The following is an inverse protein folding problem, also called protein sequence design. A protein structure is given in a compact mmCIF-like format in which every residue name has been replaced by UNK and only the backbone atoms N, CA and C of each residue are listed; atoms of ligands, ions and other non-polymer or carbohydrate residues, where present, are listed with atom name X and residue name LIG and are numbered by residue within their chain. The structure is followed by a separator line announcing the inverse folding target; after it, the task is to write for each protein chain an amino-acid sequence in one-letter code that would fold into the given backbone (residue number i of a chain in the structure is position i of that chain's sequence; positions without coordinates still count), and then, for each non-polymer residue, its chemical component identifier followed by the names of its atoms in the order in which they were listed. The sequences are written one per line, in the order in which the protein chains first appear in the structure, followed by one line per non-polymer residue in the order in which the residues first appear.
data_IF_961996746297
#
_entry.id   IF_961996746297
#
_cell.length_a   1.000
_cell.length_b   1.000
_cell.length_c   1.000
_cell.angle_alpha   90.00
_cell.angle_beta   90.00
_cell.angle_gamma   90.00
#
_symmetry.space_group_name_H-M   'P 1'
#
loop_
_entity.id
_entity.type
_entity.pdbx_description
1 polymer ?
#
# COMPACT_ATOMS: atom_id res chain seq x y z
N UNK A 1 -6.72 -23.71 2.83
CA UNK A 1 -5.46 -23.02 1.60
C UNK A 1 -5.80 -21.46 1.28
N UNK A 2 -5.14 -20.68 1.11
CA UNK A 2 -5.34 -19.32 1.30
C UNK A 2 -3.89 -18.28 0.57
N UNK A 3 -4.68 -17.59 -0.15
CA UNK A 3 -3.39 -16.55 -0.86
C UNK A 3 -2.55 -16.30 0.77
N UNK A 4 -1.38 -16.01 0.49
CA UNK A 4 -0.77 -15.07 1.58
C UNK A 4 -0.16 -13.67 0.85
N UNK A 5 -0.59 -12.72 1.89
CA UNK A 5 0.35 -11.43 1.46
C UNK A 5 1.43 -11.58 1.72
N UNK A 6 2.54 -10.86 1.24
CA UNK A 6 3.83 -11.11 1.38
C UNK A 6 3.87 -9.45 2.00
N UNK A 7 5.30 -9.46 2.91
CA UNK A 7 5.81 -7.94 3.20
C UNK A 7 5.83 -7.23 2.04
N UNK A 8 6.43 -5.89 2.79
CA UNK A 8 6.46 -4.50 1.62
C UNK A 8 4.80 -4.18 1.28
N UNK A 9 4.04 -4.62 1.61
CA UNK A 9 2.46 -4.26 0.72
C UNK A 9 2.21 -2.94 1.89
N UNK A 10 1.17 -2.04 1.39
CA UNK A 10 0.89 -1.18 2.58
C UNK A 10 0.34 -1.61 3.74
N UNK A 11 0.52 -1.03 5.02
CA UNK A 11 0.18 -1.58 6.30
C UNK A 11 -0.97 -1.11 7.39
N UNK A 12 -0.94 0.63 6.83
CA UNK A 12 -1.45 1.34 7.47
C UNK A 12 -2.31 2.69 6.81
N UNK A 13 -1.63 3.47 7.04
CA UNK A 13 -2.29 5.11 5.92
C UNK A 13 -1.41 4.87 4.56
N UNK A 14 -2.13 5.09 3.52
CA UNK A 14 -1.50 5.17 2.00
C UNK A 14 -1.73 6.44 1.28
N UNK A 15 -1.28 7.36 0.61
CA UNK A 15 -1.54 7.88 0.03
C UNK A 15 -1.93 7.26 -1.58
N UNK A 16 -3.33 7.64 -1.78
CA UNK A 16 -4.19 7.16 -2.96
C UNK A 16 -3.29 7.45 -4.23
N UNK A 17 -2.79 8.47 -4.26
CA UNK A 17 -1.67 8.82 -5.32
C UNK A 17 -0.80 8.19 -5.74
N UNK A 18 -0.32 7.56 -4.97
CA UNK A 18 0.96 6.91 -4.84
C UNK A 18 0.42 4.93 -5.24
N UNK A 19 1.49 4.57 -6.13
CA UNK A 19 1.28 2.75 -6.30
C UNK A 19 0.82 2.16 -4.75
N UNK A 20 -0.14 1.47 -4.80
CA UNK A 20 -0.63 0.77 -3.84
C UNK A 20 -0.47 -0.95 -4.48
N UNK A 21 0.71 -1.60 -3.86
CA UNK A 21 0.70 -2.31 -4.60
C UNK A 21 1.10 -3.27 -3.61
N UNK A 22 0.21 -4.57 -3.61
CA UNK A 22 -0.08 -5.69 -3.07
C UNK A 22 0.72 -7.15 -3.82
N UNK A 23 1.59 -7.60 -2.60
CA UNK A 23 2.56 -8.52 -3.35
C UNK A 23 1.44 -10.40 -2.66
N UNK A 24 1.26 -10.91 -3.63
CA UNK A 24 0.66 -12.34 -3.09
C UNK A 24 1.46 -13.69 -3.36
N UNK A 25 1.51 -14.26 -2.69
CA UNK A 25 1.68 -15.72 -2.58
C UNK A 25 0.45 -17.31 -2.63
N UNK A 26 0.42 -18.06 -3.10
CA UNK A 26 -0.49 -19.29 -2.98
C UNK A 26 0.02 -20.50 -3.35
N UNK A 27 -0.72 -21.53 -2.49
CA UNK A 27 0.11 -23.11 -3.24
C UNK A 27 -0.73 -23.99 -3.82
N UNK A 28 -1.80 -23.13 -4.45
CA UNK A 28 -2.30 -23.57 -5.80
C UNK A 28 -1.89 -23.13 -6.90
N UNK A 29 -1.21 -22.75 -7.29
CA UNK A 29 0.01 -22.43 -8.33
C UNK A 29 -0.02 -23.07 -9.76
N UNK A 30 -0.21 -24.50 -9.03
CA UNK A 30 -0.21 -25.46 -10.29
C UNK A 30 -1.16 -25.98 -10.98
N UNK A 31 -1.83 -25.42 -10.24
CA UNK A 31 -3.69 -25.92 -10.86
C UNK A 31 -3.71 -25.32 -12.28
N UNK A 32 -4.86 -25.96 -13.16
CA UNK A 32 -4.64 -25.45 -14.59
C UNK A 32 -5.59 -24.31 -14.55
N UNK A 33 -5.32 -23.03 -15.03
CA UNK A 33 -5.47 -21.60 -15.65
C UNK A 33 -5.62 -21.23 -14.18
N UNK A 34 -4.59 -21.06 -13.36
CA UNK A 34 -4.68 -20.58 -11.89
C UNK A 34 -4.51 -19.20 -12.48
N UNK A 35 -5.21 -18.41 -11.04
CA UNK A 35 -5.28 -16.76 -10.98
C UNK A 35 -5.32 -15.78 -9.97
N UNK A 36 -4.91 -15.16 -9.65
CA UNK A 36 -4.67 -14.46 -7.71
C UNK A 36 -5.67 -13.42 -8.36
N UNK A 37 -6.92 -13.70 -6.81
CA UNK A 37 -8.23 -12.57 -7.42
C UNK A 37 -7.88 -11.55 -5.80
N UNK A 38 -8.13 -10.36 -5.96
CA UNK A 38 -7.84 -9.11 -4.93
C UNK A 38 -9.67 -8.95 -5.48
N UNK A 39 -10.36 -9.28 -4.08
CA UNK A 39 -12.09 -8.17 -4.03
C UNK A 39 -11.71 -6.94 -3.78
N UNK A 40 -11.76 -5.81 -3.81
CA UNK A 40 -11.43 -4.52 -3.16
C UNK A 40 -12.90 -3.70 -2.99
N UNK A 41 -12.62 -3.74 -1.40
CA UNK A 41 -13.73 -3.26 -0.50
C UNK A 41 -14.00 -2.40 0.12
N UNK A 42 -15.06 -1.56 0.35
CA UNK A 42 -15.41 -0.24 1.62
C UNK A 42 -14.45 -1.18 2.90
N UNK A 43 -13.88 0.00 3.94
CA UNK A 43 -13.89 -0.42 5.17
C UNK A 43 -14.67 -1.69 5.69
N UNK A 44 -15.88 -1.34 6.19
CA UNK A 44 -16.96 -2.77 5.99
C UNK A 44 -16.85 -4.03 5.69
N UNK A 45 -16.48 -4.52 4.22
CA UNK A 45 -16.41 -5.36 3.49
C UNK A 45 -17.72 -6.00 2.83
N UNK A 46 -18.49 -4.96 2.98
CA UNK A 46 -19.79 -5.47 2.45
C UNK A 46 -20.27 -4.64 0.73
N UNK A 47 -19.20 -4.13 0.47
CA UNK A 47 -19.55 -3.70 -0.98
C UNK A 47 -18.35 -3.97 -1.72
N UNK A 48 -18.41 -4.96 -2.56
CA UNK A 48 -17.04 -4.96 -3.65
C UNK A 48 -16.65 -3.73 -4.82
N UNK A 49 -15.80 -3.07 -4.63
CA UNK A 49 -15.97 -1.95 -5.56
C UNK A 49 -15.08 -2.61 -7.11
N UNK A 50 -14.40 -3.39 -6.99
CA UNK A 50 -14.00 -4.01 -8.26
C UNK A 50 -13.26 -5.38 -7.70
N UNK A 51 -13.19 -6.34 -8.41
CA UNK A 51 -12.43 -7.70 -8.47
C UNK A 51 -11.58 -7.37 -9.52
N UNK A 52 -10.51 -7.27 -9.08
CA UNK A 52 -9.21 -7.90 -10.16
C UNK A 52 -8.68 -8.84 -10.17
N UNK A 53 -7.82 -9.71 -11.08
CA UNK A 53 -7.75 -10.59 -11.39
C UNK A 53 -5.91 -10.73 -11.97
N UNK A 54 -5.40 -11.56 -11.32
CA UNK A 54 -3.60 -11.01 -11.65
C UNK A 54 -3.46 -12.91 -11.92
N UNK A 55 -2.60 -12.67 -13.53
CA UNK A 55 -2.12 -14.16 -13.88
C UNK A 55 -0.41 -14.39 -12.48
N UNK A 56 0.06 -15.88 -12.29
CA UNK A 56 1.00 -15.51 -11.36
C UNK A 56 2.50 -15.08 -12.59
N UNK A 57 3.60 -15.16 -12.31
CA UNK A 57 4.55 -14.57 -13.11
C UNK A 57 5.41 -15.86 -13.11
N UNK A 58 5.97 -15.89 -14.31
CA UNK A 58 6.62 -17.29 -15.00
C UNK A 58 7.56 -17.85 -13.66
N UNK A 59 8.33 -16.87 -13.19
CA UNK A 59 9.65 -17.07 -12.33
C UNK A 59 9.33 -17.66 -11.19
N UNK A 60 8.83 -16.29 -10.58
CA UNK A 60 8.39 -16.21 -9.09
C UNK A 60 7.41 -16.96 -8.47
N UNK A 61 6.44 -17.29 -9.11
CA UNK A 61 4.93 -17.34 -9.02
C UNK A 61 4.06 -16.54 -8.57
N UNK A 62 4.57 -15.14 -8.14
CA UNK A 62 3.83 -14.04 -7.28
C UNK A 62 2.79 -13.58 -8.00
N UNK A 63 1.48 -13.16 -7.65
CA UNK A 63 0.71 -11.96 -8.17
C UNK A 63 0.90 -10.69 -7.38
N UNK A 64 0.85 -9.68 -8.12
CA UNK A 64 0.45 -8.27 -8.14
C UNK A 64 -0.71 -7.68 -8.34
N UNK A 65 -0.75 -6.95 -6.90
CA UNK A 65 -2.24 -6.25 -7.56
C UNK A 65 -2.01 -4.53 -6.73
N UNK A 66 -2.02 -3.66 -7.92
CA UNK A 66 -2.04 -2.12 -7.35
C UNK A 66 -3.84 -1.92 -7.70
N UNK A 67 -4.26 -1.51 -5.68
CA UNK A 67 -5.23 -1.19 -5.83
C UNK A 67 -5.56 0.36 -5.73
N UNK A 68 -4.69 0.86 -6.15
CA UNK A 68 -4.91 2.86 -6.04
C UNK A 68 -5.43 2.81 -6.22
N UNK A 69 -6.11 2.99 -7.39
CA UNK A 69 -7.13 3.41 -8.54
C UNK A 69 -8.42 3.12 -8.26
N UNK A 70 -8.65 2.28 -7.27
CA UNK A 70 -9.76 1.47 -7.31
C UNK A 70 -10.08 2.03 -5.51
N UNK A 71 -9.33 2.54 -5.13
CA UNK A 71 -9.18 2.70 -4.02
C UNK A 71 -9.41 3.90 -3.85
N UNK A 72 -8.74 4.98 -4.47
CA UNK A 72 -9.20 6.22 -5.27
C UNK A 72 -11.12 6.69 -5.81
N UNK A 73 -11.40 5.63 -5.44
CA UNK A 73 -13.02 5.93 -5.73
C UNK A 73 -13.78 6.13 -4.53
N UNK A 74 -13.40 5.79 -3.28
CA UNK A 74 -13.64 5.52 -2.13
C UNK A 74 -13.46 7.33 -1.94
N UNK A 75 -12.46 8.02 -2.42
CA UNK A 75 -12.05 9.33 -1.94
C UNK A 75 -12.94 10.42 -2.39
N UNK A 76 -13.54 11.10 -1.52
CA UNK A 76 -14.95 11.71 -1.88
C UNK A 76 -14.78 12.90 -1.14
N UNK A 77 -13.74 14.28 -1.53
CA UNK A 77 -14.07 15.36 -0.81
C UNK A 77 -14.75 16.05 -0.80
N UNK A 78 -16.09 16.41 0.16
CA UNK A 78 -16.72 17.34 0.18
C UNK A 78 -16.46 19.13 0.71
N UNK A 79 -16.92 19.69 -0.03
CA UNK A 79 -16.71 21.12 0.18
C UNK A 79 -16.89 21.60 1.74
N UNK A 80 -16.47 22.51 2.64
CA UNK A 80 -16.72 22.66 4.13
C UNK A 80 -17.94 23.32 4.02
N UNK A 81 -18.51 23.13 5.06
CA UNK A 81 -19.85 24.15 5.08
C UNK A 81 -19.13 25.21 6.27
N UNK A 82 -19.01 26.41 5.58
CA UNK A 82 -18.01 27.02 6.60
C UNK A 82 -19.26 28.71 7.28
N UNK A 83 -19.76 27.61 8.27
CA UNK A 83 -21.12 27.89 9.27
C UNK A 83 -20.03 29.24 10.67
N UNK A 84 -18.76 28.44 10.80
CA UNK A 84 -17.77 28.83 12.08
C UNK A 84 -16.65 29.80 11.34
N UNK A 85 -16.05 30.65 12.01
CA UNK A 85 -14.78 31.02 11.76
C UNK A 85 -13.88 30.40 12.58
N UNK A 86 -12.93 29.86 12.08
CA UNK A 86 -11.30 29.58 12.13
C UNK A 86 -11.26 27.89 11.40
N UNK A 87 -10.81 27.03 12.25
CA UNK A 87 -10.69 25.38 11.28
C UNK A 87 -11.81 24.56 11.12
N UNK A 88 -12.19 24.14 9.98
CA UNK A 88 -13.56 23.74 10.00
C UNK A 88 -12.93 22.27 9.84
N UNK A 89 -13.91 20.76 9.79
CA UNK A 89 -13.78 19.56 9.90
C UNK A 89 -13.86 19.47 8.41
N UNK A 90 -13.42 18.26 7.79
CA UNK A 90 -13.55 18.78 6.19
C UNK A 90 -13.27 17.20 6.05
N UNK A 91 -14.66 16.40 5.60
CA UNK A 91 -14.52 15.01 5.04
C UNK A 91 -14.22 14.75 3.94
N UNK A 92 -14.09 13.08 3.86
CA UNK A 92 -13.69 12.77 2.65
C UNK A 92 -12.59 12.54 2.19
N UNK A 93 -11.42 13.22 2.67
CA UNK A 93 -10.28 13.11 2.10
C UNK A 93 -9.14 11.74 2.54
N UNK A 94 -10.17 11.18 3.51
CA UNK A 94 -9.68 9.76 3.38
C UNK A 94 -10.68 8.84 3.53
N UNK A 95 -10.68 7.49 3.35
CA UNK A 95 -11.66 6.18 3.75
C UNK A 95 -10.84 4.83 3.79
N UNK A 96 -11.45 4.26 4.41
CA UNK A 96 -11.29 2.77 5.16
C UNK A 96 -10.92 1.92 4.23
N UNK A 97 -10.31 1.02 3.64
CA UNK A 97 -10.58 0.11 2.40
C UNK A 97 -10.10 -1.27 2.89
N UNK A 98 -11.07 -2.51 2.54
CA UNK A 98 -10.71 -4.24 2.97
C UNK A 98 -9.98 -4.40 1.51
N UNK A 99 -9.30 -5.48 1.67
CA UNK A 99 -8.84 -6.28 0.38
C UNK A 99 -9.21 -7.72 0.85
N UNK A 100 -9.75 -8.57 0.10
CA UNK A 100 -10.15 -9.96 0.30
C UNK A 100 -9.28 -10.46 -0.72
N UNK A 101 -8.21 -11.60 -0.53
CA UNK A 101 -7.59 -12.11 -1.61
C UNK A 101 -7.52 -13.62 -1.49
N UNK A 102 -8.30 -13.99 -2.84
CA UNK A 102 -8.79 -15.80 -3.27
C UNK A 102 -7.57 -15.55 -4.46
N UNK A 103 -8.06 -17.01 -5.23
CA UNK A 103 -7.97 -17.46 -6.45
C UNK A 103 -9.11 -18.23 -7.01
N UNK A 104 -8.74 -18.51 -8.27
CA UNK A 104 -9.30 -19.56 -9.38
C UNK A 104 -8.61 -20.33 -9.89
N UNK A 105 -9.10 -21.35 -10.38
CA UNK A 105 -8.64 -22.64 -11.11
C UNK A 105 -9.62 -23.58 -11.61
N UNK A 106 -8.70 -24.22 -12.16
CA UNK A 106 -9.88 -25.52 -12.69
C UNK A 106 -10.01 -25.60 -14.12
N UNK A 107 -10.42 -26.68 -14.81
CA UNK A 107 -10.84 -26.82 -15.95
C UNK A 107 -11.58 -25.44 -17.06
N UNK A 108 -12.77 -25.44 -16.16
CA UNK A 108 -13.67 -24.45 -15.90
C UNK A 108 -13.49 -23.32 -14.89
N UNK A 109 -13.05 -22.27 -15.17
CA UNK A 109 -12.22 -21.60 -13.85
C UNK A 109 -13.19 -21.29 -13.05
N UNK A 110 -13.07 -21.44 -11.65
CA UNK A 110 -13.84 -21.26 -10.67
C UNK A 110 -13.71 -20.62 -9.43
N UNK A 111 -13.89 -19.96 -8.78
CA UNK A 111 -13.22 -18.70 -7.67
C UNK A 111 -13.26 -20.10 -6.33
N UNK A 112 -12.28 -20.31 -5.90
CA UNK A 112 -12.30 -21.67 -4.76
C UNK A 112 -11.10 -21.10 -3.35
N UNK A 113 -11.18 -21.63 -2.61
CA UNK A 113 -10.44 -20.89 -1.44
C UNK A 113 -10.97 -20.20 -0.66
N UNK A 114 -10.33 -20.20 0.90
CA UNK A 114 -10.66 -19.03 1.56
C UNK A 114 -9.70 -17.75 1.72
N UNK A 115 -10.91 -16.49 2.00
CA UNK A 115 -10.45 -15.63 1.84
C UNK A 115 -9.23 -15.41 2.44
N UNK A 116 -8.08 -14.43 2.21
CA UNK A 116 -7.07 -13.60 3.16
C UNK A 116 -7.52 -12.05 3.09
N UNK A 117 -7.88 -12.14 4.62
CA UNK A 117 -8.69 -10.46 4.57
C UNK A 117 -7.11 -9.64 4.61
N UNK A 118 -7.07 -8.27 4.32
CA UNK A 118 -6.26 -7.36 5.23
C UNK A 118 -7.54 -6.21 5.05
N UNK A 119 -7.39 -5.81 6.35
CA UNK A 119 -8.73 -4.61 7.02
C UNK A 119 -7.84 -3.93 8.16
N UNK A 120 -8.24 -2.47 8.30
CA UNK A 120 -7.87 -1.57 9.19
C UNK A 120 -7.01 -0.66 8.66
N UNK A 121 -6.97 -0.93 7.36
CA UNK A 121 -6.02 0.32 6.35
C UNK A 121 -6.46 1.72 5.87
N UNK A 122 -6.34 2.53 6.14
CA UNK A 122 -6.56 3.59 5.26
C UNK A 122 -6.18 4.28 4.36
N UNK A 123 -6.64 4.85 3.62
CA UNK A 123 -6.19 5.82 2.37
C UNK A 123 -6.40 6.98 2.21
N UNK A 124 -5.75 7.91 2.40
CA UNK A 124 -5.91 9.47 1.94
C UNK A 124 -5.41 10.19 0.89
N UNK A 125 -6.57 11.50 0.31
CA UNK A 125 -5.71 11.72 -0.91
C UNK A 125 -4.90 12.79 -0.54
N UNK A 126 -3.74 12.22 -1.31
CA UNK A 126 -2.29 12.73 -1.02
C UNK A 126 -0.97 11.86 -2.39
N UNK A 127 -0.46 12.53 -2.21
CA UNK A 127 0.93 11.82 -3.24
C UNK A 127 2.28 12.15 -2.14
N UNK A 128 2.89 11.09 -1.76
CA UNK A 128 4.34 10.95 -0.64
C UNK A 128 5.27 10.67 -1.91
N UNK A 129 6.36 11.50 -1.76
CA UNK A 129 7.48 10.82 -2.00
C UNK A 129 8.10 9.61 -2.10
N UNK A 130 8.72 8.86 -2.80
CA UNK A 130 9.35 7.34 -2.30
C UNK A 130 10.10 7.94 -0.96
N UNK A 131 9.99 7.19 -0.01
CA UNK A 131 10.79 7.80 1.27
C UNK A 131 12.05 6.84 1.00
N UNK A 132 13.00 7.85 0.85
CA UNK A 132 14.13 7.21 0.45
C UNK A 132 15.08 6.46 1.70
N UNK A 133 14.35 6.86 2.65
CA UNK A 133 14.58 6.52 4.29
C UNK A 133 13.98 4.91 4.32
N UNK A 134 14.32 3.89 3.78
CA UNK A 134 14.03 2.46 4.68
C UNK A 134 14.94 2.73 5.01
N UNK A 135 15.91 2.65 5.52
CA UNK A 135 17.42 2.06 6.33
C UNK A 135 17.37 3.87 7.05
N UNK A 136 17.54 3.38 8.28
CA UNK A 136 17.95 4.63 8.97
C UNK A 136 18.93 4.14 9.49
N UNK A 137 20.51 4.64 8.69
CA UNK A 137 21.55 4.31 9.14
C UNK A 137 22.18 5.39 10.03
N UNK A 138 22.56 5.17 11.26
CA UNK A 138 23.17 6.05 12.10
C UNK A 138 24.22 7.11 11.22
N UNK A 139 25.38 5.54 10.97
CA UNK A 139 26.69 6.03 10.59
C UNK A 139 26.64 6.83 8.75
N UNK A 140 25.28 7.14 8.00
CA UNK A 140 25.00 7.44 7.00
C UNK A 140 24.85 8.87 7.58
N UNK A 141 24.28 9.25 8.31
CA UNK A 141 23.77 10.61 8.42
C UNK A 141 24.66 11.08 10.34
N UNK A 142 25.56 10.29 10.98
CA UNK A 142 26.54 10.86 11.77
C UNK A 142 27.59 9.79 11.67
N UNK A 143 28.41 10.49 11.12
CA UNK A 143 29.49 9.33 10.55
C UNK A 143 30.70 8.77 11.54
N UNK A 144 30.40 7.23 12.04
CA UNK A 144 31.27 6.59 12.82
C UNK A 144 32.94 6.79 12.61
N UNK A 145 33.36 7.78 13.55
CA UNK A 145 34.62 8.12 13.06
C UNK A 145 34.89 9.85 12.56
N UNK A 146 33.71 10.44 12.21
CA UNK A 146 34.14 12.05 11.83
C UNK A 146 33.66 12.68 13.74
N UNK A 147 34.98 12.44 14.45
CA UNK A 147 34.73 13.13 15.91
C UNK A 147 34.09 14.60 15.56
N UNK A 148 32.96 15.10 16.16
CA UNK A 148 33.01 16.08 16.86
C UNK A 148 33.94 16.73 17.39
N UNK A 149 35.20 17.18 16.85
CA UNK A 149 36.23 17.86 17.85
C UNK A 149 35.48 19.48 18.68
N UNK A 150 34.98 19.30 19.55
CA UNK A 150 35.21 20.69 20.36
C UNK A 150 34.08 21.30 20.34
N UNK A 151 32.88 21.03 21.06
CA UNK A 151 32.10 22.27 21.24
C UNK A 151 30.54 22.88 20.36
N UNK A 152 30.47 22.71 19.17
CA UNK A 152 29.21 22.77 18.31
C UNK A 152 28.14 21.86 18.56
N UNK A 153 27.10 21.94 19.00
CA UNK A 153 26.28 21.04 19.40
C UNK A 153 24.96 21.42 18.83
N UNK A 154 25.20 21.96 17.17
CA UNK A 154 24.37 21.80 16.08
C UNK A 154 24.34 22.16 15.01
N UNK A 155 24.39 21.21 13.99
CA UNK A 155 24.93 20.87 12.32
C UNK A 155 23.57 20.91 11.59
N UNK A 156 23.24 22.08 11.05
CA UNK A 156 22.28 22.44 9.95
C UNK A 156 22.09 22.79 8.38
N UNK A 157 23.46 21.68 7.85
CA UNK A 157 24.25 21.61 6.79
C UNK A 157 24.07 20.30 5.88
N UNK A 158 23.00 20.01 4.96
CA UNK A 158 23.40 19.00 4.06
C UNK A 158 24.43 19.27 3.34
N UNK A 159 25.22 18.73 2.98
CA UNK A 159 26.63 18.87 2.37
C UNK A 159 26.06 17.82 0.88
N UNK A 160 24.80 18.29 0.30
CA UNK A 160 24.67 16.98 -0.85
C UNK A 160 25.40 17.85 -1.76
N UNK A 161 26.81 17.31 -2.43
CA UNK A 161 27.60 17.01 -3.50
C UNK A 161 27.26 15.62 -4.01
N UNK A 162 25.85 16.44 -5.15
CA UNK A 162 25.61 15.54 -5.87
C UNK A 162 26.28 15.17 -7.14
N UNK A 163 27.37 13.93 -7.15
CA UNK A 163 27.65 13.93 -8.55
C UNK A 163 26.99 13.19 -9.10
N UNK A 164 26.51 13.58 -10.35
CA UNK A 164 25.65 13.38 -11.73
C UNK A 164 26.32 11.74 -12.63
#
# INVERSE_FOLDING_TARGET
MAITVLSGSPQAATPVYNKMLFKVSGSLIAEPNFRYICDVKNAAGTTTLARLKCDKLPTTNFGFFDVSRVVETLIAPTVPTLTQAGFADHAGFYSGYRLDFTQEFGSTPVVSGNFTTVSGNIAFAGNLEQLELADWSGGVYFPSGGGFNDGISQSLATNVGRTV
#
